data_IF_077476642865
#
_entry.id   IF_077476642865
#
_cell.length_a   1.000
_cell.length_b   1.000
_cell.length_c   1.000
_cell.angle_alpha   90.00
_cell.angle_beta   90.00
_cell.angle_gamma   90.00
#
_symmetry.space_group_name_H-M   'P 1'
#
loop_
_entity.id
_entity.type
_entity.pdbx_description
1 polymer ?
#
# COMPACT_ATOMS: atom_id res chain seq x y z
N UNK A 1 -32.63 32.59 -16.44
CA UNK A 1 -32.95 31.37 -16.37
C UNK A 1 -33.44 30.82 -17.55
N UNK A 2 -32.69 29.68 -18.46
CA UNK A 2 -33.25 28.64 -19.93
C UNK A 2 -33.78 27.92 -18.90
N UNK A 3 -35.24 27.91 -19.08
CA UNK A 3 -35.86 26.38 -18.88
C UNK A 3 -35.62 25.09 -19.92
N UNK A 4 -35.57 23.85 -19.78
CA UNK A 4 -35.35 22.49 -20.48
C UNK A 4 -36.82 22.90 -21.45
N UNK A 5 -36.58 22.57 -22.56
CA UNK A 5 -37.87 22.47 -23.39
C UNK A 5 -38.31 20.87 -22.63
N UNK A 6 -39.67 20.87 -22.78
CA UNK A 6 -40.65 19.30 -22.23
C UNK A 6 -40.32 18.30 -22.64
N UNK A 7 -39.64 18.24 -24.03
CA UNK A 7 -39.08 16.70 -24.68
C UNK A 7 -37.43 16.18 -24.11
N UNK A 8 -37.10 17.14 -23.35
CA UNK A 8 -35.31 17.06 -21.98
C UNK A 8 -35.63 16.77 -21.15
N UNK A 9 -37.33 16.82 -20.52
CA UNK A 9 -37.42 16.55 -19.40
C UNK A 9 -37.36 14.75 -18.88
N UNK A 10 -38.01 13.97 -19.97
CA UNK A 10 -38.20 12.21 -19.68
C UNK A 10 -36.57 11.96 -19.59
N UNK A 11 -35.31 12.23 -20.74
CA UNK A 11 -34.06 12.11 -20.60
C UNK A 11 -33.62 12.83 -19.41
N UNK A 12 -33.62 13.85 -18.70
CA UNK A 12 -32.99 14.55 -17.87
C UNK A 12 -33.41 13.52 -16.60
N UNK A 13 -34.52 13.50 -16.44
CA UNK A 13 -35.18 12.11 -15.14
C UNK A 13 -34.95 10.68 -15.38
N UNK A 14 -34.35 10.25 -16.71
CA UNK A 14 -33.98 8.98 -16.90
C UNK A 14 -32.37 8.90 -16.09
N UNK A 15 -31.78 9.90 -16.76
CA UNK A 15 -30.33 10.36 -16.42
C UNK A 15 -29.86 10.48 -14.91
N UNK A 16 -31.08 11.05 -14.42
CA UNK A 16 -30.65 11.89 -12.94
C UNK A 16 -31.56 10.29 -11.93
N UNK A 17 -32.09 9.22 -12.56
CA UNK A 17 -32.85 7.94 -11.89
C UNK A 17 -31.05 7.00 -11.86
N UNK A 18 -30.77 7.32 -12.96
CA UNK A 18 -29.28 6.23 -13.24
C UNK A 18 -28.57 6.60 -12.74
N UNK A 19 -28.01 8.04 -12.21
CA UNK A 19 -27.14 8.03 -11.56
C UNK A 19 -27.58 7.98 -9.72
N UNK A 20 -28.80 8.62 -9.56
CA UNK A 20 -28.96 8.13 -8.05
C UNK A 20 -29.04 6.70 -7.46
N UNK A 21 -29.75 5.74 -8.92
CA UNK A 21 -29.62 4.35 -8.76
C UNK A 21 -27.85 3.73 -8.63
N UNK A 22 -27.13 4.25 -9.28
CA UNK A 22 -25.57 3.94 -9.09
C UNK A 22 -25.40 4.54 -7.76
N UNK A 23 -25.53 6.13 -6.95
CA UNK A 23 -25.18 6.51 -5.82
C UNK A 23 -25.91 5.48 -4.45
N UNK A 24 -26.79 5.07 -4.88
CA UNK A 24 -27.48 4.31 -3.26
C UNK A 24 -26.73 2.99 -3.37
N UNK A 25 -26.87 2.70 -4.41
CA UNK A 25 -25.69 0.83 -4.51
C UNK A 25 -24.07 1.14 -3.76
N UNK A 26 -23.59 1.96 -4.07
CA UNK A 26 -22.14 2.85 -3.97
C UNK A 26 -22.16 3.52 -2.23
N UNK A 27 -23.26 3.29 -1.44
CA UNK A 27 -22.73 4.08 0.11
C UNK A 27 -22.59 2.93 1.24
N UNK A 28 -21.68 3.32 1.59
CA UNK A 28 -21.05 4.49 2.25
C UNK A 28 -20.45 5.35 2.01
N UNK A 29 -19.60 4.84 0.34
CA UNK A 29 -18.24 5.62 -0.27
C UNK A 29 -18.80 6.56 -1.40
N UNK A 30 -18.81 7.53 -1.20
CA UNK A 30 -18.87 8.79 -1.83
C UNK A 30 -17.58 9.59 -2.50
N UNK A 31 -16.85 9.40 -2.87
CA UNK A 31 -15.86 9.86 -4.09
C UNK A 31 -15.18 9.22 -5.18
N UNK A 32 -15.31 8.95 -6.30
CA UNK A 32 -14.82 8.74 -7.18
C UNK A 32 -15.93 8.98 -8.55
N UNK A 33 -16.12 9.63 -9.61
CA UNK A 33 -16.70 10.49 -10.71
C UNK A 33 -14.97 10.68 -11.12
N UNK A 34 -14.09 9.85 -11.73
CA UNK A 34 -13.46 11.35 -12.12
C UNK A 34 -13.42 11.26 -13.23
N UNK A 35 -13.00 12.11 -14.30
CA UNK A 35 -13.66 12.68 -15.92
C UNK A 35 -11.88 11.70 -16.80
N UNK A 36 -12.78 11.66 -17.86
CA UNK A 36 -11.72 10.52 -18.90
C UNK A 36 -10.08 11.11 -18.97
N UNK A 37 -10.03 13.09 -18.79
CA UNK A 37 -9.04 13.46 -18.36
C UNK A 37 -7.91 12.97 -18.15
N UNK A 38 -8.33 11.94 -16.13
CA UNK A 38 -7.20 11.48 -15.68
C UNK A 38 -6.88 9.99 -15.92
N UNK A 39 -6.94 9.42 -17.35
CA UNK A 39 -6.46 8.32 -17.69
C UNK A 39 -7.79 7.04 -17.31
N UNK A 40 -8.53 7.14 -16.89
CA UNK A 40 -10.28 6.37 -17.22
C UNK A 40 -10.06 5.28 -16.10
N UNK A 41 -10.87 4.01 -16.04
CA UNK A 41 -10.66 3.09 -15.12
C UNK A 41 -9.14 1.80 -14.87
N UNK A 42 -8.35 2.14 -15.73
CA UNK A 42 -7.27 1.56 -15.61
C UNK A 42 -6.47 2.35 -14.60
N UNK A 43 -6.35 3.59 -14.61
CA UNK A 43 -5.36 4.01 -13.72
C UNK A 43 -6.39 4.87 -12.54
N UNK A 44 -7.88 4.77 -12.30
CA UNK A 44 -7.79 5.11 -11.06
C UNK A 44 -7.36 4.22 -9.90
N UNK A 45 -7.61 3.06 -10.08
CA UNK A 45 -6.88 2.33 -8.88
C UNK A 45 -5.48 2.67 -8.60
N UNK A 46 -4.47 3.42 -9.65
CA UNK A 46 -3.45 3.82 -9.08
C UNK A 46 -3.49 5.21 -7.99
N UNK A 47 -4.49 6.01 -8.44
CA UNK A 47 -4.73 7.29 -7.03
C UNK A 47 -5.18 6.87 -5.83
N UNK A 48 -5.64 5.77 -5.38
CA UNK A 48 -6.16 5.16 -4.54
C UNK A 48 -5.15 4.62 -3.29
N UNK A 49 -3.56 4.38 -4.07
CA UNK A 49 -2.44 4.00 -3.13
C UNK A 49 -2.07 5.07 -2.62
N UNK A 50 -1.98 6.49 -3.11
CA UNK A 50 -1.86 7.63 -2.61
C UNK A 50 -2.48 8.36 -1.76
N UNK A 51 -3.54 8.44 -2.17
CA UNK A 51 -4.63 8.45 -0.41
C UNK A 51 -4.17 7.94 0.44
N UNK A 52 -3.87 6.64 0.83
CA UNK A 52 -2.96 5.41 1.48
C UNK A 52 -1.72 6.69 2.35
N UNK A 53 -1.67 7.57 2.41
CA UNK A 53 -0.77 8.08 3.34
C UNK A 53 -1.63 7.95 4.59
N UNK A 54 -1.39 6.75 5.30
CA UNK A 54 -1.92 6.05 6.17
C UNK A 54 -0.90 7.30 7.23
N UNK A 55 -1.82 7.99 8.34
CA UNK A 55 -1.10 8.49 9.11
C UNK A 55 -0.88 8.24 10.42
N UNK A 56 -0.71 6.61 10.28
CA UNK A 56 0.17 5.73 11.00
C UNK A 56 -0.76 4.96 11.33
N UNK A 57 -2.01 4.65 11.10
CA UNK A 57 -3.05 3.61 11.49
C UNK A 57 -2.47 2.26 11.21
N UNK A 58 -2.20 1.77 10.31
CA UNK A 58 -1.43 0.72 9.74
C UNK A 58 -0.36 0.26 11.04
N UNK A 59 0.42 1.24 11.26
CA UNK A 59 1.59 0.98 12.30
C UNK A 59 1.10 1.03 14.00
N UNK A 60 -0.15 1.52 14.18
CA UNK A 60 -0.57 0.71 15.16
C UNK A 60 -1.21 -0.41 15.41
N UNK A 61 -1.70 -0.77 14.59
CA UNK A 61 -2.05 -1.98 14.43
C UNK A 61 -1.05 -3.13 14.28
N UNK A 62 -0.01 -2.35 13.60
CA UNK A 62 1.40 -3.29 13.41
C UNK A 62 2.32 -3.50 14.69
N UNK A 63 1.81 -2.38 15.53
CA UNK A 63 2.89 -2.14 17.21
C UNK A 63 1.78 -3.30 18.28
N UNK A 64 0.32 -3.00 18.06
CA UNK A 64 -0.31 -4.00 18.84
C UNK A 64 -0.53 -5.24 18.61
N UNK A 65 -0.46 -5.67 17.24
CA UNK A 65 0.04 -7.04 16.69
C UNK A 65 1.41 -7.95 17.99
N UNK A 66 2.32 -6.96 17.14
CA UNK A 66 3.68 -7.55 17.69
C UNK A 66 3.51 -7.18 19.22
N UNK A 67 3.35 -6.67 20.34
CA UNK A 67 3.42 -6.63 21.61
C UNK A 67 1.84 -7.76 21.87
N UNK A 68 1.21 -8.40 21.30
CA UNK A 68 0.17 -8.96 22.09
C UNK A 68 0.90 -10.35 21.45
N UNK A 69 1.81 -10.75 20.36
CA UNK A 69 2.37 -11.90 20.01
C UNK A 69 4.02 -12.19 20.65
N UNK A 70 4.03 -10.74 21.28
CA UNK A 70 5.62 -11.20 21.85
C UNK A 70 6.65 -10.84 21.20
N UNK A 71 6.37 -10.67 19.67
CA UNK A 71 7.38 -10.78 18.49
C UNK A 71 7.86 -9.43 18.01
N UNK A 72 9.45 -9.74 17.76
CA UNK A 72 9.62 -7.95 17.13
C UNK A 72 10.21 -7.95 15.40
N UNK A 73 10.73 -7.31 14.80
CA UNK A 73 10.86 -7.17 13.32
C UNK A 73 12.27 -6.84 13.72
N UNK A 74 13.22 -7.24 12.93
CA UNK A 74 14.45 -7.33 12.51
C UNK A 74 14.66 -5.96 11.03
N UNK A 75 13.51 -5.81 10.79
CA UNK A 75 13.05 -4.30 9.54
C UNK A 75 11.86 -3.85 9.38
N UNK A 76 11.68 -2.69 9.24
CA UNK A 76 10.07 -2.13 8.82
C UNK A 76 10.78 -1.32 7.41
N UNK A 77 9.73 -1.12 6.53
CA UNK A 77 9.89 0.07 5.38
C UNK A 77 8.61 0.08 5.22
N UNK A 78 7.79 1.35 5.60
CA UNK A 78 6.84 2.16 5.34
C UNK A 78 6.77 3.30 4.57
N UNK A 79 5.60 3.06 4.12
CA UNK A 79 5.54 3.98 2.68
C UNK A 79 4.76 5.62 3.22
N UNK A 80 4.65 5.75 4.46
CA UNK A 80 3.65 6.42 4.68
C UNK A 80 4.95 8.17 5.87
N UNK A 81 4.39 9.22 5.81
CA UNK A 81 5.35 9.68 6.54
C UNK A 81 5.43 10.09 8.04
N UNK A 82 4.25 9.21 8.36
CA UNK A 82 3.84 8.98 10.30
C UNK A 82 4.98 8.62 10.58
N UNK A 83 5.81 9.29 11.40
CA UNK A 83 7.32 8.82 12.13
C UNK A 83 6.59 7.15 13.09
N UNK A 84 7.36 6.24 12.61
CA UNK A 84 7.37 4.65 13.80
C UNK A 84 7.90 5.19 14.50
N UNK A 85 9.15 5.78 14.97
CA UNK A 85 9.54 5.86 16.24
C UNK A 85 8.26 6.71 17.52
N UNK A 86 7.69 7.39 17.07
CA UNK A 86 6.50 8.21 17.67
C UNK A 86 5.64 6.89 18.41
N UNK A 87 5.47 5.63 17.78
CA UNK A 87 5.02 5.01 18.34
C UNK A 87 5.49 3.35 18.75
N UNK A 88 7.30 4.23 19.45
CA UNK A 88 7.86 3.08 19.76
C UNK A 88 8.37 2.00 18.68
N UNK A 89 8.25 2.15 17.45
CA UNK A 89 9.08 1.34 16.77
C UNK A 89 9.93 1.67 16.20
N UNK A 90 11.17 1.14 16.52
CA UNK A 90 12.33 1.72 16.12
C UNK A 90 13.68 0.53 15.90
N UNK A 91 13.36 -0.16 14.55
CA UNK A 91 13.84 -0.97 14.21
C UNK A 91 14.62 -0.11 12.59
N UNK A 92 15.61 -0.82 11.96
CA UNK A 92 16.14 -0.24 10.90
C UNK A 92 15.33 -0.35 9.79
N UNK A 93 15.23 -0.21 8.58
CA UNK A 93 14.77 -0.63 7.56
C UNK A 93 15.19 -1.92 7.10
N UNK A 94 14.49 -2.71 6.43
CA UNK A 94 14.62 -3.78 5.87
C UNK A 94 15.78 -3.65 4.23
N UNK A 95 16.60 -4.32 4.64
CA UNK A 95 17.55 -4.55 3.66
C UNK A 95 17.31 -4.51 1.86
N UNK A 96 17.58 -3.73 1.30
CA UNK A 96 17.55 -3.42 0.39
C UNK A 96 18.30 -4.38 -1.49
N UNK A 97 17.49 -4.89 -1.95
CA UNK A 97 17.98 -5.73 -3.07
C UNK A 97 18.46 -7.14 -3.10
N UNK A 98 18.80 -7.35 -1.18
CA UNK A 98 19.11 -8.31 -1.56
C UNK A 98 18.80 -9.62 -0.35
N UNK A 99 17.90 -10.72 -0.24
CA UNK A 99 17.62 -11.05 1.36
C UNK A 99 18.15 -11.32 2.42
N UNK A 100 17.67 -10.89 4.11
CA UNK A 100 18.66 -11.39 4.82
C UNK A 100 17.78 -12.25 5.43
N UNK A 101 17.89 -13.28 6.50
CA UNK A 101 16.99 -13.96 7.14
C UNK A 101 16.70 -13.05 8.33
N UNK A 102 15.33 -12.94 8.55
CA UNK A 102 14.42 -12.07 9.46
C UNK A 102 13.62 -12.22 9.21
N UNK A 103 12.51 -11.10 10.18
CA UNK A 103 10.70 -10.66 10.18
C UNK A 103 11.16 -9.27 10.17
N UNK A 104 9.66 -8.68 8.77
CA UNK A 104 10.01 -7.99 8.28
C UNK A 104 8.84 -7.48 7.95
N UNK A 105 8.57 -6.20 8.03
CA UNK A 105 7.39 -5.07 8.10
C UNK A 105 7.64 -4.80 6.56
N UNK A 106 6.65 -4.46 5.80
CA UNK A 106 6.81 -4.19 4.32
C UNK A 106 6.02 -3.37 3.81
N UNK A 107 5.57 -2.01 3.42
CA UNK A 107 4.47 -1.50 3.00
C UNK A 107 4.12 -2.21 1.38
N UNK A 108 3.01 -2.67 1.09
CA UNK A 108 2.77 -3.29 0.19
C UNK A 108 3.32 -2.24 -1.26
N UNK A 109 2.94 -0.55 -1.28
CA UNK A 109 3.56 -0.04 -2.13
C UNK A 109 4.89 -0.25 -2.15
N UNK A 110 5.53 -0.63 -1.95
CA UNK A 110 7.11 -1.09 -2.23
C UNK A 110 7.57 -2.86 -2.65
N UNK A 111 6.23 -3.78 -2.42
CA UNK A 111 6.10 -4.76 -3.13
C UNK A 111 5.99 -4.23 -4.60
N UNK A 112 4.73 -3.54 -4.48
CA UNK A 112 4.95 -3.17 -5.90
C UNK A 112 5.98 -3.03 -6.94
N UNK A 113 7.05 -2.33 -5.95
CA UNK A 113 8.41 -2.01 -6.95
C UNK A 113 7.99 -0.42 -6.99
N UNK A 114 7.00 0.40 -5.98
CA UNK A 114 7.12 1.93 -6.11
C UNK A 114 8.72 2.84 -6.12
N UNK A 115 9.11 3.60 -6.58
CA UNK A 115 10.25 4.50 -5.93
C UNK A 115 9.47 5.51 -4.69
N UNK A 116 9.97 5.76 -3.26
CA UNK A 116 9.33 6.86 -2.89
C UNK A 116 10.48 6.66 -1.53
N UNK A 117 10.12 7.94 -0.47
CA UNK A 117 11.04 8.14 0.23
C UNK A 117 10.43 7.38 1.64
N UNK A 118 11.70 6.95 2.48
CA UNK A 118 10.98 6.50 3.81
C UNK A 118 12.02 7.16 4.88
N UNK A 119 10.97 7.34 5.70
CA UNK A 119 11.87 7.61 7.17
C UNK A 119 12.57 6.89 8.37
N UNK A 120 13.42 7.29 8.30
CA UNK A 120 14.40 6.42 9.44
C UNK A 120 13.85 6.75 11.08
N UNK A 121 14.55 5.81 11.63
CA UNK A 121 14.62 5.85 13.45
C UNK A 121 15.57 7.15 13.35
N UNK A 122 16.53 7.46 13.04
CA UNK A 122 17.28 8.69 13.24
C UNK A 122 16.43 9.99 12.88
N UNK A 123 15.31 10.24 12.53
CA UNK A 123 14.58 10.76 11.18
C UNK A 123 15.00 11.13 10.32
N UNK A 124 16.12 11.01 9.82
CA UNK A 124 16.82 10.95 8.26
C UNK A 124 15.36 10.53 7.57
N UNK A 125 15.76 10.75 5.90
CA UNK A 125 14.80 10.21 5.35
C UNK A 125 15.99 9.52 3.93
N UNK A 126 15.32 8.25 3.08
CA UNK A 126 16.29 7.45 2.55
C UNK A 126 15.39 7.43 1.54
N UNK A 127 15.88 7.55 0.18
CA UNK A 127 15.45 7.15 -1.22
C UNK A 127 15.84 5.67 -1.30
N UNK A 128 13.92 5.51 -2.00
CA UNK A 128 14.10 3.62 -2.01
C UNK A 128 13.47 4.01 -3.66
N UNK A 129 14.48 3.54 -4.52
CA UNK A 129 14.38 3.31 -5.94
C UNK A 129 13.52 2.30 -6.49
N UNK A 130 13.48 2.38 -8.33
CA UNK A 130 12.56 1.34 -8.30
C UNK A 130 12.73 -0.07 -7.77
N UNK A 131 11.59 -0.51 -7.68
CA UNK A 131 11.65 -2.11 -6.64
C UNK A 131 13.11 -2.59 -6.45
N UNK A 132 13.83 -2.13 -5.57
CA UNK A 132 14.33 -2.43 -4.27
C UNK A 132 14.06 -3.28 -3.31
N UNK A 133 12.60 -3.61 -3.11
CA UNK A 133 12.45 -4.09 -2.36
C UNK A 133 11.44 -5.21 -3.08
N UNK A 134 11.74 -5.57 -4.08
CA UNK A 134 10.60 -6.29 -5.40
C UNK A 134 10.85 -7.90 -5.02
N UNK A 135 12.30 -7.72 -4.49
CA UNK A 135 12.67 -9.35 -4.13
C UNK A 135 11.75 -10.32 -3.00
N UNK A 136 11.11 -8.97 -1.85
CA UNK A 136 10.22 -9.92 -1.00
C UNK A 136 8.70 -10.47 -2.00
N UNK A 137 8.55 -10.18 -3.14
CA UNK A 137 7.64 -10.69 -3.94
C UNK A 137 7.93 -12.53 -3.97
N UNK A 138 9.05 -12.68 -3.60
CA UNK A 138 9.61 -13.97 -4.17
C UNK A 138 9.04 -15.05 -2.60
N UNK A 139 9.07 -14.24 -1.66
CA UNK A 139 8.96 -15.17 -0.17
C UNK A 139 7.05 -14.73 -0.06
N UNK A 140 6.25 -15.93 0.67
CA UNK A 140 5.47 -15.74 1.02
C UNK A 140 4.80 -15.00 2.33
N UNK A 141 4.68 -13.70 2.17
CA UNK A 141 3.85 -13.30 3.37
C UNK A 141 3.34 -13.83 4.65
N UNK A 142 3.88 -13.91 5.85
CA UNK A 142 2.62 -15.04 7.28
C UNK A 142 1.36 -14.10 7.38
N UNK A 143 1.56 -12.57 7.21
CA UNK A 143 -0.42 -11.91 7.49
C UNK A 143 0.09 -10.67 6.54
N UNK A 144 -1.21 -10.40 6.66
CA UNK A 144 -1.17 -8.83 6.25
C UNK A 144 -1.46 -7.58 7.52
N UNK A 145 -1.20 -6.89 7.92
CA UNK A 145 -1.98 -5.88 8.97
C UNK A 145 -2.35 -4.21 7.85
N UNK A 146 -3.54 -4.18 8.21
CA UNK A 146 -4.31 -3.00 7.73
C UNK A 146 -4.76 -3.45 6.03
N UNK A 147 -4.59 -4.35 5.72
CA UNK A 147 -3.93 -4.32 4.16
C UNK A 147 -3.24 -3.77 3.25
N UNK A 148 -2.09 -2.95 4.00
CA UNK A 148 -0.94 -2.12 3.52
C UNK A 148 -0.13 -2.63 4.35
N UNK A 149 0.12 -3.05 5.04
CA UNK A 149 1.73 -3.70 5.74
C UNK A 149 1.65 -5.31 5.59
N UNK A 150 2.85 -5.75 4.92
CA UNK A 150 2.72 -7.13 5.13
C UNK A 150 4.16 -7.60 6.14
N UNK A 151 3.61 -8.92 6.62
CA UNK A 151 4.75 -9.40 7.64
C UNK A 151 5.60 -10.56 6.97
N UNK A 152 6.59 -10.22 6.92
CA UNK A 152 7.45 -11.51 6.06
C UNK A 152 8.44 -12.44 7.52
N UNK A 153 8.55 -13.62 7.37
CA UNK A 153 9.70 -14.80 7.96
C UNK A 153 10.72 -15.14 6.35
N UNK A 154 11.54 -14.48 6.60
CA UNK A 154 12.61 -15.61 5.88
C UNK A 154 13.23 -15.95 6.42
N UNK A 155 13.59 -17.37 6.44
CA UNK A 155 14.49 -18.27 7.03
C UNK A 155 15.85 -18.21 6.14
N UNK A 156 17.17 -18.65 7.02
CA UNK A 156 18.10 -18.90 6.30
C UNK A 156 18.13 -19.58 4.79
N UNK A 157 17.11 -20.95 5.22
CA UNK A 157 17.12 -21.55 4.11
C UNK A 157 16.37 -20.95 2.81
N UNK A 158 15.41 -20.15 3.06
CA UNK A 158 14.69 -19.64 2.36
C UNK A 158 15.59 -18.49 1.66
N UNK A 159 16.25 -17.59 2.18
CA UNK A 159 17.40 -16.73 1.49
C UNK A 159 18.69 -17.57 1.03
N UNK A 160 18.98 -18.96 1.27
CA UNK A 160 19.88 -19.63 0.15
C UNK A 160 18.98 -20.27 -0.84
N UNK A 161 18.10 -20.12 -1.11
CA UNK A 161 16.88 -21.19 -2.06
C UNK A 161 17.08 -19.67 -3.10
N UNK A 162 16.68 -18.37 -2.39
CA UNK A 162 16.52 -17.86 -3.27
C UNK A 162 17.55 -17.21 -4.33
N UNK A 163 19.13 -17.23 -3.50
CA UNK A 163 19.90 -16.90 -4.49
C UNK A 163 20.39 -17.95 -5.15
N UNK A 164 20.08 -19.69 -4.91
CA UNK A 164 20.18 -20.76 -5.83
C UNK A 164 19.41 -20.32 -7.57
N UNK A 165 18.31 -19.89 -6.91
CA UNK A 165 17.25 -19.42 -8.30
C UNK A 165 17.63 -18.23 -8.94
N UNK A 166 18.43 -17.44 -8.30
CA UNK A 166 18.66 -16.48 -9.27
C UNK A 166 20.00 -16.73 -10.11
N UNK A 167 20.59 -17.78 -9.25
CA UNK A 167 22.41 -18.16 -10.10
C UNK A 167 21.86 -19.05 -11.25
N UNK A 168 20.66 -19.49 -10.97
CA UNK A 168 20.44 -20.66 -12.20
C UNK A 168 19.37 -20.18 -13.11
N UNK A 169 19.19 -18.73 -13.50
CA UNK A 169 18.52 -18.23 -14.06
C UNK A 169 19.24 -17.57 -15.66
N UNK A 170 20.75 -17.72 -15.12
CA UNK A 170 21.86 -17.45 -16.00
C UNK A 170 22.74 -18.73 -17.10
#
# INVERSE_FOLDING_TARGET
SQKLAPQARPVALLTLLVLGGAALRYHPHHLTYFNELAGGPAEGKYLLLDSNLDWGQALHDLRDELEANQQTLDGLVYFGSFPPRAIQLNMPPAPQLTPAAGRYAISVNFLEGRPHVIRLPDNSWQEVDLDYYGYFRYFRPVKYIGNSIAIFEISESDRRTYEQALKGTF
#
